data_IF_548503494180
#
_entry.id   IF_548503494180
#
_cell.length_a   1.000
_cell.length_b   1.000
_cell.length_c   1.000
_cell.angle_alpha   90.00
_cell.angle_beta   90.00
_cell.angle_gamma   90.00
#
_symmetry.space_group_name_H-M   'P 1'
#
loop_
_entity.id
_entity.type
_entity.pdbx_description
1 polymer ?
#
# COMPACT_ATOMS: atom_id res chain seq x y z
N UNK A 1 28.24 11.50 23.18
CA UNK A 1 29.67 10.82 22.74
C UNK A 1 29.77 9.29 21.89
N UNK A 2 30.77 9.66 21.23
CA UNK A 2 30.67 8.83 19.68
C UNK A 2 31.20 7.40 20.49
N UNK A 3 30.12 6.36 20.11
CA UNK A 3 31.44 5.24 20.64
C UNK A 3 32.80 4.68 20.04
N UNK A 4 32.68 4.98 19.02
CA UNK A 4 34.10 5.08 17.56
C UNK A 4 35.20 5.72 18.38
N UNK A 5 34.72 7.14 18.13
CA UNK A 5 35.77 8.22 18.53
C UNK A 5 35.74 8.68 20.07
N UNK A 6 35.07 8.38 20.79
CA UNK A 6 34.87 8.72 22.63
C UNK A 6 34.52 10.20 21.99
N UNK A 7 34.63 10.70 20.95
CA UNK A 7 34.31 12.63 21.38
C UNK A 7 33.29 12.26 21.20
N UNK A 8 32.55 14.32 21.75
CA UNK A 8 30.89 14.66 21.69
C UNK A 8 30.75 15.25 20.88
N UNK A 9 30.14 14.67 19.98
CA UNK A 9 29.42 15.63 18.67
C UNK A 9 28.26 15.93 18.97
N UNK A 10 27.25 17.12 17.78
CA UNK A 10 26.29 17.40 17.65
C UNK A 10 25.39 16.10 17.57
N UNK A 11 24.01 15.92 18.12
CA UNK A 11 23.08 14.96 17.65
C UNK A 11 22.80 15.00 16.37
N UNK A 12 22.16 13.94 15.56
CA UNK A 12 21.83 13.84 14.09
C UNK A 12 20.40 13.37 13.90
N UNK A 13 19.71 13.39 13.19
CA UNK A 13 18.52 12.63 13.05
C UNK A 13 18.48 11.45 13.05
N UNK A 14 19.67 10.70 12.67
CA UNK A 14 19.74 8.88 12.58
C UNK A 14 19.94 8.50 14.07
N UNK A 15 20.77 9.23 15.09
CA UNK A 15 20.24 9.08 16.37
C UNK A 15 19.48 8.87 16.81
N UNK A 16 18.78 9.42 16.39
CA UNK A 16 16.82 9.26 17.22
C UNK A 16 16.43 8.17 16.26
N UNK A 17 15.61 7.42 17.30
CA UNK A 17 14.87 6.33 17.06
C UNK A 17 13.53 6.32 17.80
N UNK A 18 12.24 6.06 17.09
CA UNK A 18 10.79 5.82 17.74
C UNK A 18 10.37 4.13 17.29
N UNK A 19 10.49 4.14 18.73
CA UNK A 19 9.75 2.08 18.88
C UNK A 19 8.38 2.47 18.90
N UNK A 20 7.67 1.61 18.13
CA UNK A 20 6.48 1.18 18.41
C UNK A 20 5.87 -0.42 18.15
N UNK A 21 5.30 -0.64 19.64
CA UNK A 21 5.25 -1.83 20.05
C UNK A 21 4.41 -2.46 18.20
N UNK A 22 3.37 -1.98 18.01
CA UNK A 22 3.00 -2.26 16.26
C UNK A 22 3.45 -1.29 15.60
N UNK A 23 3.70 -1.13 14.16
CA UNK A 23 4.30 -0.25 13.59
C UNK A 23 2.93 -0.13 12.59
N UNK A 24 1.92 -1.16 12.66
CA UNK A 24 0.85 -0.79 11.61
C UNK A 24 0.14 0.61 11.80
N UNK A 25 -0.66 1.26 11.07
CA UNK A 25 -1.42 2.18 11.08
C UNK A 25 -0.72 3.32 11.91
N UNK A 26 0.31 3.41 12.83
CA UNK A 26 1.12 4.38 13.66
C UNK A 26 2.48 4.87 12.87
N UNK A 27 2.80 3.61 12.16
CA UNK A 27 4.20 4.36 11.34
C UNK A 27 4.05 5.90 10.47
N UNK A 28 2.79 5.61 9.81
CA UNK A 28 2.50 6.46 8.63
C UNK A 28 1.97 8.04 9.34
N UNK A 29 1.49 7.98 10.72
CA UNK A 29 1.09 9.00 10.96
C UNK A 29 2.72 9.98 11.87
N UNK A 30 2.84 8.99 12.17
CA UNK A 30 4.56 9.72 12.65
C UNK A 30 5.18 10.14 11.78
N UNK A 31 5.52 9.06 10.85
CA UNK A 31 6.23 10.17 9.48
C UNK A 31 5.49 10.99 8.53
N UNK A 32 4.15 11.14 8.91
CA UNK A 32 3.43 12.45 7.79
C UNK A 32 3.55 13.57 9.07
N UNK A 33 3.72 13.45 10.33
CA UNK A 33 3.35 14.78 11.21
C UNK A 33 5.15 15.13 11.35
N UNK A 34 6.01 14.37 11.59
CA UNK A 34 7.31 14.65 11.98
C UNK A 34 8.11 15.39 10.23
N UNK A 35 7.23 14.71 9.05
CA UNK A 35 7.53 15.26 8.03
C UNK A 35 7.14 17.03 7.53
N UNK A 36 6.43 16.79 8.18
CA UNK A 36 5.28 18.32 8.13
C UNK A 36 5.70 18.91 8.84
N UNK A 37 6.58 18.84 10.34
CA UNK A 37 7.51 19.42 10.67
C UNK A 37 8.94 19.55 10.53
N UNK A 38 8.52 19.81 9.15
CA UNK A 38 10.40 19.72 8.33
C UNK A 38 11.59 18.65 8.75
N UNK A 39 11.13 17.75 10.11
CA UNK A 39 11.94 16.44 10.56
C UNK A 39 11.70 15.29 9.25
N UNK A 40 13.06 15.08 8.79
CA UNK A 40 13.24 13.94 7.87
C UNK A 40 13.04 12.15 9.03
N UNK A 41 11.68 11.59 8.01
CA UNK A 41 11.52 10.66 9.27
C UNK A 41 11.35 9.15 8.02
N UNK A 42 11.39 8.34 8.40
CA UNK A 42 11.78 7.03 8.00
C UNK A 42 11.11 6.30 8.79
N UNK A 43 10.22 5.16 7.96
CA UNK A 43 9.32 4.09 8.93
C UNK A 43 10.16 2.67 8.13
N UNK A 44 10.46 1.99 9.09
CA UNK A 44 11.06 0.15 8.81
C UNK A 44 9.99 -0.52 8.57
N UNK A 45 8.77 -0.44 8.57
CA UNK A 45 7.37 -0.93 8.39
C UNK A 45 7.58 -1.47 6.89
N UNK A 46 7.38 -2.92 6.57
CA UNK A 46 7.26 -3.61 5.47
C UNK A 46 6.07 -3.61 4.61
N UNK A 47 5.02 -2.81 5.15
CA UNK A 47 3.53 -3.05 4.56
C UNK A 47 3.33 -1.63 4.06
N UNK A 48 2.56 -1.54 3.02
CA UNK A 48 2.13 -0.40 2.93
C UNK A 48 2.23 0.22 1.60
N UNK A 49 3.51 -0.31 0.51
CA UNK A 49 3.65 -0.23 -0.48
C UNK A 49 2.59 -0.17 -1.71
N UNK A 50 2.07 -1.56 -1.92
CA UNK A 50 0.81 -1.59 -2.60
C UNK A 50 -0.59 -0.78 -2.30
N UNK A 51 -0.33 -0.10 -1.47
CA UNK A 51 -1.31 0.29 -0.46
C UNK A 51 -1.20 2.23 -0.95
N UNK A 52 -0.35 2.36 -1.08
CA UNK A 52 0.14 4.04 -1.60
C UNK A 52 -0.21 4.48 -3.03
N UNK A 53 -0.69 5.70 -2.90
CA UNK A 53 -1.94 6.39 -3.63
C UNK A 53 -1.33 5.96 -5.25
N UNK A 54 0.34 6.54 -5.50
CA UNK A 54 0.83 6.29 -6.58
C UNK A 54 0.59 4.97 -7.64
N UNK A 55 0.50 4.11 -6.27
CA UNK A 55 0.81 2.16 -7.16
C UNK A 55 -0.53 2.07 -7.15
N UNK A 56 -1.40 2.23 -6.24
CA UNK A 56 -2.54 1.99 -6.47
C UNK A 56 -3.17 2.41 -7.93
N UNK A 57 -2.99 3.86 -8.30
CA UNK A 57 -3.65 4.62 -9.18
C UNK A 57 -3.18 3.44 -10.62
N UNK A 58 -1.51 3.56 -10.77
CA UNK A 58 -1.25 2.91 -11.67
C UNK A 58 -1.56 0.95 -11.82
N UNK A 59 -1.31 0.93 -11.15
CA UNK A 59 -2.45 -0.63 -10.95
C UNK A 59 -3.99 -0.85 -11.15
N UNK A 60 -4.63 0.37 -11.04
CA UNK A 60 -6.16 0.39 -11.71
C UNK A 60 -6.01 0.54 -12.90
N UNK A 61 -5.04 1.46 -13.66
CA UNK A 61 -5.04 1.61 -14.83
C UNK A 61 -4.19 0.51 -16.08
N UNK A 62 -3.37 -0.31 -15.16
CA UNK A 62 -3.07 -1.40 -16.18
C UNK A 62 -4.44 -2.79 -15.35
N UNK A 63 -5.07 -2.49 -15.11
CA UNK A 63 -6.64 -3.53 -14.82
C UNK A 63 -7.15 -2.77 -16.10
N UNK A 64 -7.61 -1.67 -16.59
CA UNK A 64 -8.08 -1.03 -17.39
C UNK A 64 -7.53 -1.41 -18.80
N UNK A 65 -6.12 -1.27 -18.67
CA UNK A 65 -5.64 -2.41 -20.04
C UNK A 65 -6.10 -3.00 -20.55
N UNK A 66 -6.30 -4.61 -19.50
CA UNK A 66 -6.57 -5.52 -19.48
C UNK A 66 -8.04 -5.44 -19.45
N UNK A 67 -8.97 -5.01 -18.67
CA UNK A 67 -10.56 -5.31 -18.32
C UNK A 67 -10.70 -3.91 -18.43
N UNK A 68 -11.15 -2.74 -19.70
CA UNK A 68 -11.77 -1.56 -18.88
C UNK A 68 -13.66 -1.93 -18.33
N UNK A 69 -14.37 -2.43 -18.21
CA UNK A 69 -15.24 -3.38 -17.52
C UNK A 69 -15.42 -3.29 -16.33
N UNK A 70 -14.17 -2.90 -15.71
CA UNK A 70 -14.15 -3.19 -14.12
C UNK A 70 -14.66 -1.42 -14.00
N UNK A 71 -15.17 -2.01 -12.93
CA UNK A 71 -16.37 -0.34 -12.56
C UNK A 71 -15.22 0.24 -11.36
N UNK A 72 -14.86 -0.44 -10.37
CA UNK A 72 -14.19 0.08 -9.01
C UNK A 72 -12.87 0.80 -10.03
N UNK A 73 -11.76 0.09 -10.58
CA UNK A 73 -10.45 0.72 -11.60
C UNK A 73 -10.77 1.85 -12.24
N UNK A 74 -11.74 1.50 -13.27
CA UNK A 74 -12.38 2.73 -13.63
C UNK A 74 -12.78 4.15 -12.97
N UNK A 75 -13.68 3.90 -12.46
CA UNK A 75 -14.21 5.15 -11.87
C UNK A 75 -12.62 5.73 -10.54
N UNK A 76 -11.83 4.96 -10.27
CA UNK A 76 -11.06 5.93 -9.59
C UNK A 76 -9.63 5.84 -10.51
N UNK A 77 -9.54 5.78 -11.83
CA UNK A 77 -8.71 6.54 -12.75
C UNK A 77 -9.55 7.54 -13.38
N UNK A 78 -10.81 7.73 -13.48
CA UNK A 78 -11.98 8.97 -13.81
C UNK A 78 -11.21 10.02 -12.90
N UNK A 79 -11.54 9.36 -11.47
CA UNK A 79 -11.07 10.49 -10.19
C UNK A 79 -9.72 10.88 -10.18
N UNK A 80 -9.15 10.41 -10.43
CA UNK A 80 -7.68 10.10 -10.31
C UNK A 80 -6.92 11.58 -11.32
N UNK A 81 -5.82 11.96 -10.96
CA UNK A 81 -4.75 13.04 -11.62
C UNK A 81 -5.29 12.84 -13.10
N UNK A 82 -4.94 11.70 -13.44
CA UNK A 82 -5.14 11.15 -15.34
C UNK A 82 -6.10 11.39 -16.01
N UNK A 83 -7.60 11.29 -15.44
CA UNK A 83 -8.58 12.01 -15.95
C UNK A 83 -8.92 13.38 -15.23
N UNK A 84 -9.23 13.61 -14.08
CA UNK A 84 -9.69 14.73 -13.43
C UNK A 84 -11.00 14.81 -13.29
N UNK A 85 -11.28 13.82 -13.63
CA UNK A 85 -13.28 13.99 -13.44
C UNK A 85 -13.40 14.41 -11.68
N UNK A 86 -14.67 15.12 -11.92
CA UNK A 86 -15.09 15.60 -10.29
C UNK A 86 -16.18 14.84 -10.35
N UNK A 87 -17.03 14.92 -8.86
CA UNK A 87 -18.04 14.05 -8.34
C UNK A 87 -19.25 14.52 -9.31
N UNK A 88 -19.31 15.63 -9.45
CA UNK A 88 -20.53 16.06 -10.35
C UNK A 88 -20.18 15.22 -11.91
N UNK A 89 -19.14 15.62 -12.36
CA UNK A 89 -18.96 15.35 -13.67
C UNK A 89 -19.28 13.56 -14.03
N UNK A 90 -18.72 12.94 -12.85
CA UNK A 90 -19.08 11.77 -12.78
C UNK A 90 -20.67 10.95 -12.47
N UNK A 91 -21.02 11.70 -11.64
CA UNK A 91 -22.58 11.74 -11.07
C UNK A 91 -23.38 11.73 -12.81
N UNK A 92 -22.85 13.13 -13.71
CA UNK A 92 -23.59 13.81 -14.87
C UNK A 92 -23.73 11.97 -16.07
N UNK A 93 -21.87 11.60 -16.11
CA UNK A 93 -22.17 10.46 -16.91
C UNK A 93 -22.79 9.05 -16.55
N UNK A 94 -22.80 8.88 -14.95
CA UNK A 94 -23.83 7.73 -14.79
C UNK A 94 -25.24 7.95 -15.08
N UNK A 95 -25.09 9.55 -15.14
CA UNK A 95 -26.94 9.32 -15.52
C UNK A 95 -27.24 8.97 -17.01
N UNK A 96 -26.44 9.85 -17.80
CA UNK A 96 -26.76 8.76 -19.04
C UNK A 96 -27.24 7.57 -19.37
N UNK A 97 -27.19 6.70 -18.80
CA UNK A 97 -27.38 5.62 -18.73
C UNK A 97 -26.62 4.66 -17.37
N UNK A 98 -27.86 4.36 -16.79
CA UNK A 98 -28.08 3.42 -15.39
C UNK A 98 -27.59 2.35 -15.57
N UNK A 99 -28.16 1.52 -16.79
CA UNK A 99 -28.16 0.22 -16.87
C UNK A 99 -26.92 -0.21 -17.33
N UNK A 100 -26.34 0.31 -17.52
CA UNK A 100 -24.61 -0.13 -18.50
C UNK A 100 -23.41 0.10 -17.55
N UNK A 101 -22.62 -0.34 -17.93
CA UNK A 101 -21.31 -0.05 -17.57
C UNK A 101 -20.53 0.96 -17.59
N UNK A 102 -19.88 1.80 -16.62
CA UNK A 102 -19.26 3.12 -16.55
C UNK A 102 -18.42 3.46 -17.21
N UNK A 103 -17.58 2.70 -18.60
CA UNK A 103 -16.82 2.78 -19.30
C UNK A 103 -18.12 2.93 -20.92
N UNK A 104 -19.17 1.66 -20.74
CA UNK A 104 -19.96 2.24 -21.35
C UNK A 104 -20.59 3.67 -21.79
N UNK A 105 -20.80 3.84 -20.27
CA UNK A 105 -21.80 5.34 -20.06
C UNK A 105 -20.89 6.51 -20.46
N UNK A 106 -19.33 6.29 -20.17
CA UNK A 106 -18.40 7.08 -20.91
C UNK A 106 -18.68 7.20 -22.26
N UNK A 107 -18.38 6.37 -23.17
CA UNK A 107 -18.70 6.45 -24.48
C UNK A 107 -19.82 6.42 -24.58
N UNK A 108 -20.99 6.85 -24.34
CA UNK A 108 -22.25 7.19 -24.82
C UNK A 108 -22.32 8.93 -24.46
N UNK A 109 -21.69 9.38 -23.14
CA UNK A 109 -21.18 10.69 -22.37
C UNK A 109 -20.63 11.23 -23.65
N UNK A 110 -19.53 10.59 -24.05
CA UNK A 110 -18.12 11.01 -24.48
C UNK A 110 -19.03 11.60 -26.11
N UNK A 111 -19.68 11.22 -26.85
CA UNK A 111 -20.76 11.29 -27.88
C UNK A 111 -21.84 12.38 -27.83
N UNK A 112 -22.93 11.98 -26.63
CA UNK A 112 -24.08 13.09 -26.87
C UNK A 112 -24.02 13.80 -25.57
N UNK A 113 -23.37 13.90 -24.51
CA UNK A 113 -23.13 14.44 -23.46
C UNK A 113 -23.44 15.94 -23.80
N UNK A 114 -24.02 16.52 -22.67
CA UNK A 114 -24.55 18.20 -22.82
C UNK A 114 -22.67 19.44 -22.65
N UNK A 115 -21.94 18.98 -21.37
CA UNK A 115 -20.71 19.63 -21.31
C UNK A 115 -19.60 19.25 -22.41
N UNK A 116 -19.53 20.07 -23.04
CA UNK A 116 -18.36 19.94 -23.83
C UNK A 116 -17.49 19.72 -23.89
N UNK A 117 -16.95 20.38 -22.68
CA UNK A 117 -15.12 20.40 -21.50
C UNK A 117 -15.53 18.67 -20.86
N UNK A 118 -16.24 18.47 -20.58
CA UNK A 118 -16.44 16.69 -20.18
C UNK A 118 -16.28 15.95 -21.44
N UNK A 119 -16.98 16.16 -22.36
CA UNK A 119 -17.03 15.08 -23.42
C UNK A 119 -15.88 15.20 -24.08
N UNK A 120 -14.63 16.35 -24.47
CA UNK A 120 -13.61 16.43 -24.78
C UNK A 120 -12.68 15.69 -23.94
N UNK A 121 -12.81 15.49 -22.67
CA UNK A 121 -11.85 15.16 -21.34
C UNK A 121 -12.04 13.66 -21.30
N UNK A 122 -13.20 13.40 -21.67
CA UNK A 122 -13.71 11.84 -21.78
C UNK A 122 -13.11 11.07 -23.00
N UNK A 123 -12.94 11.41 -24.10
CA UNK A 123 -12.62 11.52 -25.77
C UNK A 123 -10.98 11.38 -25.56
N UNK A 124 -10.65 12.02 -24.98
CA UNK A 124 -8.90 11.91 -24.97
C UNK A 124 -8.84 10.65 -23.95
N UNK A 125 -9.16 10.85 -22.86
CA UNK A 125 -8.67 10.05 -21.61
C UNK A 125 -9.21 8.08 -22.53
N UNK A 126 -10.05 8.31 -22.78
CA UNK A 126 -10.53 7.25 -23.47
C UNK A 126 -9.91 6.85 -25.22
N UNK A 127 -9.56 7.54 -25.91
CA UNK A 127 -8.45 6.87 -26.97
C UNK A 127 -6.97 7.12 -26.61
N UNK A 128 -6.53 7.43 -25.64
CA UNK A 128 -5.26 7.21 -24.77
C UNK A 128 -5.16 5.71 -24.32
N UNK A 129 -6.18 5.50 -23.47
CA UNK A 129 -6.51 4.00 -22.77
C UNK A 129 -6.90 2.99 -24.36
N UNK A 130 -7.38 3.53 -24.94
CA UNK A 130 -7.43 2.00 -26.33
C UNK A 130 -6.08 2.40 -27.21
N UNK A 131 -5.52 3.18 -27.32
CA UNK A 131 -3.86 3.64 -27.71
C UNK A 131 -3.05 2.02 -26.74
N UNK A 132 -2.93 2.92 -25.69
CA UNK A 132 -2.20 1.40 -24.87
C UNK A 132 -3.19 -0.18 -24.55
N UNK A 133 -4.08 -0.22 -24.37
CA UNK A 133 -4.61 -1.46 -24.71
C UNK A 133 -3.95 -2.14 -26.11
N UNK A 134 -4.48 -1.49 -26.98
CA UNK A 134 -3.72 -1.72 -28.43
C UNK A 134 -2.47 -2.51 -28.86
N UNK A 135 -1.44 -1.78 -27.44
CA UNK A 135 -0.15 -2.61 -27.01
C UNK A 135 0.12 -3.28 -26.38
N UNK A 136 -0.64 -3.75 -25.61
CA UNK A 136 -0.69 -4.62 -24.26
C UNK A 136 0.18 -5.81 -24.85
N UNK A 137 -0.86 -7.10 -26.05
CA UNK A 137 0.03 -8.11 -26.53
C UNK A 137 1.14 -7.55 -27.34
N UNK A 138 1.84 -6.48 -27.63
CA UNK A 138 3.31 -6.32 -28.22
C UNK A 138 4.33 -5.28 -27.23
N UNK A 139 4.27 -5.18 -25.98
CA UNK A 139 4.72 -4.12 -25.21
C UNK A 139 4.77 -4.91 -23.95
N UNK A 140 6.43 -5.17 -23.27
CA UNK A 140 6.87 -5.58 -22.66
C UNK A 140 5.95 -4.97 -20.76
N UNK A 141 5.87 -5.90 -19.17
CA UNK A 141 4.80 -4.65 -19.06
C UNK A 141 5.70 -3.56 -18.04
N UNK A 142 6.93 -3.82 -18.05
CA UNK A 142 7.76 -2.66 -17.50
C UNK A 142 7.71 -1.67 -18.70
N UNK A 143 7.65 -1.42 -19.86
CA UNK A 143 7.67 -0.59 -20.89
C UNK A 143 6.38 -0.44 -20.98
N UNK A 144 4.99 -0.92 -20.48
CA UNK A 144 3.50 -0.50 -20.61
C UNK A 144 3.50 0.24 -19.56
N UNK A 145 3.82 0.24 -18.20
CA UNK A 145 4.28 0.91 -17.04
C UNK A 145 4.82 2.29 -17.18
N UNK A 146 5.87 2.01 -17.69
CA UNK A 146 6.93 3.65 -18.57
C UNK A 146 5.92 4.19 -19.38
N UNK A 147 5.10 4.11 -20.36
CA UNK A 147 4.17 4.54 -21.54
C UNK A 147 3.57 4.77 -20.79
N UNK A 148 2.70 4.47 -19.56
CA UNK A 148 1.38 5.06 -18.96
C UNK A 148 1.90 6.38 -18.33
N UNK A 149 2.94 6.05 -17.52
CA UNK A 149 3.51 7.09 -16.94
C UNK A 149 3.93 8.36 -17.63
N UNK A 150 4.56 8.20 -18.78
CA UNK A 150 4.70 9.18 -19.36
C UNK A 150 4.09 9.68 -20.30
N UNK A 151 2.85 8.94 -21.22
CA UNK A 151 1.65 9.63 -21.62
C UNK A 151 0.74 10.58 -21.10
N UNK A 152 0.38 10.00 -19.79
CA UNK A 152 -0.37 10.05 -18.57
C UNK A 152 0.10 11.59 -18.54
N UNK A 153 1.40 12.06 -18.14
CA UNK A 153 2.32 12.58 -17.25
C UNK A 153 1.93 12.40 -15.77
N UNK A 154 1.53 11.27 -14.80
CA UNK A 154 1.19 10.97 -13.82
C UNK A 154 2.85 10.48 -13.01
N UNK A 155 4.11 10.05 -13.16
CA UNK A 155 4.97 10.05 -13.06
C UNK A 155 5.68 11.67 -12.61
N UNK A 156 5.33 12.61 -14.01
CA UNK A 156 5.68 13.80 -13.35
C UNK A 156 4.62 14.22 -11.65
N UNK A 157 3.24 13.89 -11.87
CA UNK A 157 2.63 14.57 -11.20
C UNK A 157 2.66 13.90 -9.95
N UNK A 158 3.33 12.69 -10.07
CA UNK A 158 3.77 12.12 -8.24
C UNK A 158 4.81 12.85 -7.96
N UNK A 159 5.80 13.29 -8.66
CA UNK A 159 7.08 13.75 -8.54
C UNK A 159 6.72 15.11 -7.91
N UNK A 160 5.81 16.22 -8.32
CA UNK A 160 5.67 17.09 -7.61
C UNK A 160 4.55 17.19 -6.46
N UNK A 161 4.24 15.95 -6.27
CA UNK A 161 3.73 16.12 -4.77
C UNK A 161 4.00 16.46 -3.61
N UNK A 162 3.84 16.15 -2.15
CA UNK A 162 4.45 15.85 -0.79
C UNK A 162 4.90 14.52 -0.95
N UNK A 163 5.94 14.36 -0.67
CA UNK A 163 7.04 13.25 -0.41
C UNK A 163 7.12 12.82 -1.79
N UNK A 164 7.57 13.31 -3.33
CA UNK A 164 7.58 12.89 -4.53
C UNK A 164 8.86 12.40 -4.77
N UNK A 165 9.96 12.74 -4.11
CA UNK A 165 10.82 11.53 -4.24
C UNK A 165 10.91 10.24 -3.87
N UNK A 166 9.82 9.92 -2.81
CA UNK A 166 9.74 8.63 -2.06
C UNK A 166 8.60 8.47 -3.48
N UNK A 167 7.50 8.68 -3.50
CA UNK A 167 6.44 8.10 -5.07
C UNK A 167 7.07 8.29 -6.15
N UNK A 168 8.48 8.70 -6.36
CA UNK A 168 8.80 8.07 -7.78
C UNK A 168 9.79 6.92 -7.51
N UNK A 169 10.48 6.90 -6.53
CA UNK A 169 11.41 5.89 -5.86
C UNK A 169 10.51 4.88 -5.91
N UNK A 170 8.62 4.23 -5.51
CA UNK A 170 8.20 3.60 -5.72
C UNK A 170 7.53 3.18 -7.01
N UNK A 171 7.49 4.40 -7.63
CA UNK A 171 7.10 3.67 -9.19
C UNK A 171 8.47 3.40 -10.17
N UNK A 172 9.51 3.64 -9.81
CA UNK A 172 10.44 2.79 -10.57
C UNK A 172 10.58 1.49 -9.54
N UNK A 173 10.74 1.09 -8.17
CA UNK A 173 10.46 -0.55 -8.15
C UNK A 173 8.83 -0.89 -9.05
N UNK A 174 8.29 -0.55 -8.84
CA UNK A 174 7.00 -1.17 -9.80
C UNK A 174 7.53 -1.23 -11.18
N UNK A 175 8.39 -0.94 -11.68
CA UNK A 175 8.80 -0.87 -13.01
C UNK A 175 9.88 -2.24 -12.98
N UNK A 176 10.60 -2.17 -11.75
CA UNK A 176 11.50 -3.39 -11.52
C UNK A 176 10.78 -4.59 -11.40
N UNK A 177 9.96 -4.69 -10.73
CA UNK A 177 9.09 -5.87 -9.97
C UNK A 177 8.77 -6.57 -11.52
N UNK A 178 8.04 -5.31 -12.23
CA UNK A 178 7.51 -5.78 -13.55
C UNK A 178 8.88 -6.55 -14.57
N UNK A 179 9.90 -6.26 -14.36
CA UNK A 179 11.40 -6.65 -15.44
C UNK A 179 11.39 -8.18 -14.62
N UNK A 180 11.50 -8.29 -12.91
CA UNK A 180 11.57 -9.62 -12.01
C UNK A 180 10.55 -10.80 -12.68
N UNK A 181 9.26 -9.73 -12.67
CA UNK A 181 8.27 -10.79 -13.56
C UNK A 181 8.35 -11.96 -14.88
N UNK A 182 8.98 -10.55 -15.60
CA UNK A 182 8.90 -11.01 -16.95
C UNK A 182 10.13 -11.81 -17.27
N UNK A 183 11.17 -11.91 -16.18
CA UNK A 183 12.08 -12.94 -16.21
C UNK A 183 11.60 -14.35 -15.94
N UNK A 184 10.63 -14.76 -15.09
CA UNK A 184 9.77 -16.30 -14.56
C UNK A 184 9.25 -16.47 -16.08
N UNK A 185 8.94 -17.82 -15.72
CA UNK A 185 8.14 -18.58 -16.99
C UNK A 185 6.84 -17.74 -17.22
N UNK A 186 6.26 -16.85 -16.18
CA UNK A 186 4.89 -16.08 -16.64
C UNK A 186 4.69 -15.20 -17.16
N UNK A 187 3.69 -15.25 -18.31
CA UNK A 187 4.36 -13.56 -19.18
C UNK A 187 2.73 -13.29 -19.01
N UNK A 188 2.47 -12.00 -19.71
CA UNK A 188 1.59 -11.01 -19.75
C UNK A 188 0.54 -10.40 -18.61
N UNK A 189 0.01 -8.79 -19.20
CA UNK A 189 -0.12 -8.30 -18.03
C UNK A 189 -1.51 -9.42 -17.57
N UNK A 190 -2.54 -9.79 -17.45
CA UNK A 190 -3.16 -10.62 -16.65
C UNK A 190 -2.56 -11.26 -15.56
N UNK A 191 -1.52 -11.78 -15.99
CA UNK A 191 -1.12 -13.04 -15.04
C UNK A 191 -0.18 -11.91 -14.16
N UNK A 192 0.57 -10.52 -14.52
CA UNK A 192 1.04 -10.00 -13.53
C UNK A 192 0.14 -8.88 -12.76
N UNK A 193 -1.13 -9.03 -12.72
CA UNK A 193 -2.53 -8.16 -12.27
C UNK A 193 -2.41 -9.07 -11.00
N UNK A 194 -2.34 -10.47 -11.17
CA UNK A 194 -3.40 -11.60 -10.62
C UNK A 194 -1.89 -11.91 -9.35
N UNK A 195 -0.39 -11.88 -10.11
CA UNK A 195 0.64 -11.82 -9.03
C UNK A 195 0.76 -10.89 -8.10
N UNK A 196 0.87 -9.68 -8.28
CA UNK A 196 0.52 -8.91 -7.48
C UNK A 196 -0.27 -8.47 -6.77
N UNK A 197 -1.90 -8.90 -6.77
CA UNK A 197 -3.18 -9.25 -6.37
C UNK A 197 -2.75 -10.60 -4.83
N UNK A 198 -1.95 -11.52 -5.44
CA UNK A 198 -1.49 -12.73 -4.72
C UNK A 198 -0.38 -12.07 -3.48
N UNK A 199 1.02 -11.54 -4.14
CA UNK A 199 1.64 -10.73 -3.22
C UNK A 199 0.72 -9.59 -2.26
N UNK A 200 -0.45 -8.99 -2.70
CA UNK A 200 -0.93 -8.19 -1.42
C UNK A 200 -2.11 -9.05 -0.48
N UNK A 201 -2.69 -10.30 -0.92
CA UNK A 201 -3.23 -11.06 -0.15
C UNK A 201 -2.70 -11.77 1.05
N UNK A 202 -1.33 -11.94 0.33
CA UNK A 202 -0.66 -12.77 1.36
C UNK A 202 0.23 -12.12 2.20
N UNK A 203 0.16 -10.60 1.99
CA UNK A 203 0.61 -9.85 2.85
C UNK A 203 2.39 -9.46 2.62
N UNK A 204 2.62 -10.24 1.55
CA UNK A 204 4.25 -10.07 1.43
C UNK A 204 4.10 -8.96 0.37
N UNK A 205 4.38 -7.60 1.44
CA UNK A 205 4.44 -6.07 0.87
C UNK A 205 5.73 -5.89 0.97
N UNK A 206 5.83 -5.50 -0.19
CA UNK A 206 7.60 -4.86 -0.13
C UNK A 206 7.25 -3.89 0.85
N UNK A 207 7.98 -3.57 1.47
CA UNK A 207 7.87 -1.51 2.49
C UNK A 207 7.82 -0.82 1.67
N UNK A 208 7.80 0.41 1.16
CA UNK A 208 8.07 1.66 0.40
C UNK A 208 9.79 1.67 0.11
N UNK A 209 9.92 1.93 -1.37
CA UNK A 209 11.57 2.38 -1.18
C UNK A 209 11.89 2.66 -0.27
N UNK A 210 13.30 1.98 0.32
CA UNK A 210 14.29 3.08 1.20
C UNK A 210 15.40 3.70 0.55
N UNK A 211 14.44 5.33 0.29
CA UNK A 211 15.31 6.64 -0.78
C UNK A 211 16.21 6.65 0.62
N UNK A 212 16.03 6.87 1.63
CA UNK A 212 17.04 7.05 2.67
C UNK A 212 17.90 6.17 2.95
N UNK A 213 19.01 5.73 2.20
CA UNK A 213 20.05 4.55 3.01
C UNK A 213 20.37 4.16 4.42
N UNK A 214 20.57 3.10 4.74
CA UNK A 214 20.65 3.39 6.13
C UNK A 214 21.72 3.78 6.82
N UNK A 215 22.75 4.99 6.08
CA UNK A 215 23.26 5.85 6.77
C UNK A 215 22.52 7.03 6.51
N UNK A 216 21.20 7.70 5.73
CA UNK A 216 20.54 8.99 6.00
C UNK A 216 20.73 9.50 7.35
N UNK A 217 20.98 10.79 7.13
CA UNK A 217 20.15 11.83 8.51
C UNK A 217 18.94 11.59 8.62
N UNK A 218 18.18 10.76 9.08
CA UNK A 218 16.56 10.82 9.55
C UNK A 218 16.41 9.87 10.82
N UNK A 219 15.11 10.28 11.83
CA UNK A 219 14.64 9.39 12.25
C UNK A 219 14.12 8.50 12.34
N UNK A 220 14.13 7.49 12.82
CA UNK A 220 13.89 5.89 11.98
C UNK A 220 12.84 5.55 12.90
N UNK A 221 11.91 5.08 12.45
CA UNK A 221 10.36 4.44 13.44
C UNK A 221 10.34 2.93 13.10
N UNK A 222 10.95 2.18 13.92
CA UNK A 222 10.49 1.02 13.65
C UNK A 222 9.98 0.06 14.94
N UNK A 223 9.52 -1.22 14.62
CA UNK A 223 9.09 -1.54 16.20
C UNK A 223 9.82 -2.38 17.02
N UNK A 224 10.12 -2.56 17.55
CA UNK A 224 10.51 -3.19 19.48
C UNK A 224 11.38 -4.51 18.86
N UNK A 225 10.51 -4.96 17.62
CA UNK A 225 11.18 -6.54 17.48
C UNK A 225 12.41 -6.26 16.68
N UNK A 226 12.09 -5.51 15.69
CA UNK A 226 12.96 -4.78 14.77
C UNK A 226 14.52 -3.99 15.02
N UNK A 227 14.00 -3.38 16.47
CA UNK A 227 15.32 -3.03 16.50
C UNK A 227 16.28 -3.74 17.69
N UNK A 228 15.71 -4.91 17.89
CA UNK A 228 16.48 -6.27 18.83
C UNK A 228 17.82 -6.16 17.97
N UNK A 229 19.01 -5.77 19.00
CA UNK A 229 20.67 -5.67 18.19
C UNK A 229 20.92 -4.57 17.81
N UNK A 230 20.29 -3.80 17.82
CA UNK A 230 20.38 -2.57 17.25
C UNK A 230 20.30 -1.45 18.37
N UNK A 231 21.32 -0.39 18.62
CA UNK A 231 21.53 0.50 19.52
C UNK A 231 21.46 1.52 18.30
N UNK A 232 20.94 2.77 19.53
CA UNK A 232 20.52 4.22 19.57
C UNK A 232 20.55 4.97 20.47
N UNK A 233 21.25 5.82 20.38
CA UNK A 233 21.72 7.02 21.48
C UNK A 233 20.07 7.84 22.07
N UNK A 234 19.56 7.82 21.04
CA UNK A 234 18.21 8.63 21.55
C UNK A 234 17.01 7.33 20.89
N UNK A 235 16.25 6.93 22.82
CA UNK A 235 15.12 6.02 22.32
C UNK A 235 14.03 6.65 22.84
N UNK A 236 12.61 7.23 21.57
CA UNK A 236 11.41 7.36 22.10
C UNK A 236 10.43 6.12 21.82
N UNK A 237 10.04 5.67 22.92
CA UNK A 237 9.10 4.40 22.96
C UNK A 237 8.08 5.34 23.20
N UNK A 238 7.20 4.46 21.94
CA UNK A 238 5.89 5.28 21.66
C UNK A 238 4.42 4.22 22.20
N UNK A 239 3.58 4.83 22.10
CA UNK A 239 2.58 3.64 22.29
C UNK A 239 1.93 3.32 23.27
N UNK A 240 2.48 3.62 24.54
CA UNK A 240 2.75 2.72 25.56
C UNK A 240 1.44 2.64 26.59
N UNK A 241 0.51 2.99 26.36
CA UNK A 241 -0.77 3.14 26.41
C UNK A 241 -1.81 2.49 26.16
N UNK A 242 -1.57 1.97 24.90
CA UNK A 242 -2.55 0.88 24.10
C UNK A 242 -2.41 -0.42 24.78
N UNK A 243 -3.52 -0.83 25.02
CA UNK A 243 -4.03 -2.20 25.96
C UNK A 243 -3.79 -3.35 25.02
N UNK A 244 -3.35 -4.70 25.62
CA UNK A 244 -2.69 -6.08 24.40
C UNK A 244 -3.89 -6.23 23.89
N UNK A 245 -3.53 -6.33 22.71
CA UNK A 245 -4.30 -7.30 21.86
C UNK A 245 -4.88 -8.70 22.64
N UNK A 246 -5.94 -9.23 22.70
CA UNK A 246 -6.36 -9.91 23.06
C UNK A 246 -7.52 -10.74 22.58
N UNK A 247 -6.96 -10.57 21.02
CA UNK A 247 -7.74 -11.13 20.23
C UNK A 247 -7.80 -13.07 19.99
N UNK A 248 -6.52 -13.45 20.31
CA UNK A 248 -5.65 -14.56 20.71
C UNK A 248 -6.33 -15.72 21.92
N UNK A 249 -6.19 -14.90 22.78
CA UNK A 249 -7.05 -15.16 24.12
C UNK A 249 -8.83 -15.24 23.98
N UNK A 250 -9.20 -14.96 23.05
CA UNK A 250 -10.99 -14.81 22.87
C UNK A 250 -11.15 -16.10 21.66
N UNK A 251 -10.00 -16.37 21.16
CA UNK A 251 -10.39 -17.80 19.81
C UNK A 251 -11.20 -18.62 20.56
N UNK A 252 -11.50 -19.32 19.49
CA UNK A 252 -12.41 -20.31 20.12
C UNK A 252 -11.26 -21.87 20.34
N UNK A 253 -10.36 -21.44 19.57
CA UNK A 253 -9.32 -22.69 19.83
C UNK A 253 -8.14 -21.68 20.36
N UNK A 254 -7.54 -22.32 21.36
CA UNK A 254 -6.40 -21.35 21.95
C UNK A 254 -5.26 -22.80 21.81
N UNK A 255 -4.02 -22.57 21.27
CA UNK A 255 -2.60 -22.84 20.90
C UNK A 255 -1.65 -22.55 22.56
N UNK A 256 -1.46 -23.60 23.06
CA UNK A 256 -0.17 -23.93 24.07
C UNK A 256 0.42 -24.69 23.94
N UNK A 257 1.98 -23.84 23.34
CA UNK A 257 3.38 -24.68 23.59
C UNK A 257 3.42 -26.07 24.55
N UNK A 258 2.83 -26.01 25.67
CA UNK A 258 2.72 -27.05 27.29
C UNK A 258 1.44 -28.16 26.80
N UNK A 259 0.33 -27.71 26.32
CA UNK A 259 -0.94 -27.90 26.22
C UNK A 259 -1.74 -27.78 24.84
N UNK A 260 -0.90 -28.69 24.03
CA UNK A 260 -0.98 -28.68 23.06
C UNK A 260 -2.34 -28.16 22.05
N UNK A 261 -3.47 -27.90 22.99
CA UNK A 261 -4.69 -27.32 22.68
C UNK A 261 -5.59 -27.10 24.10
N UNK A 262 -6.45 -25.90 23.99
CA UNK A 262 -7.28 -25.54 24.70
C UNK A 262 -8.26 -25.00 24.27
N UNK A 263 -9.71 -25.82 23.98
CA UNK A 263 -10.74 -24.87 23.79
C UNK A 263 -11.93 -23.91 24.73
N UNK A 264 -11.71 -22.59 24.31
CA UNK A 264 -12.62 -22.10 24.89
C UNK A 264 -13.89 -22.45 25.34
N UNK A 265 -15.23 -22.92 25.72
CA UNK A 265 -16.43 -22.86 25.79
C UNK A 265 -17.13 -21.62 25.67
N UNK A 266 -18.04 -21.36 25.04
CA UNK A 266 -18.95 -19.91 24.93
C UNK A 266 -19.61 -20.22 26.64
N UNK A 267 -19.25 -19.34 27.31
CA UNK A 267 -20.46 -19.34 28.58
C UNK A 267 -21.35 -18.03 29.01
N UNK A 268 -22.58 -18.52 28.29
CA UNK A 268 -23.48 -17.13 27.94
C UNK A 268 -23.83 -15.96 29.72
N UNK A 269 -23.38 -15.04 28.97
CA UNK A 269 -23.34 -13.86 30.16
C UNK A 269 -23.89 -13.96 31.42
N UNK A 270 -23.02 -14.79 32.20
CA UNK A 270 -22.52 -14.37 34.00
C UNK A 270 -21.21 -14.43 34.12
N UNK A 271 -20.81 -13.22 34.84
CA UNK A 271 -20.17 -13.08 35.83
C UNK A 271 -18.84 -14.39 36.11
N UNK A 272 -17.42 -13.87 35.85
CA UNK A 272 -16.22 -14.91 36.02
C UNK A 272 -16.12 -15.86 35.78
N UNK A 273 -14.85 -15.63 34.72
CA UNK A 273 -14.38 -16.85 34.09
C UNK A 273 -13.37 -17.56 34.58
N UNK A 274 -13.57 -18.17 35.10
CA UNK A 274 -12.70 -19.07 35.76
C UNK A 274 -11.76 -20.15 35.12
N UNK A 275 -11.01 -20.02 34.51
CA UNK A 275 -10.03 -20.66 33.87
C UNK A 275 -10.16 -22.02 34.26
N UNK A 276 -10.63 -23.16 33.43
CA UNK A 276 -10.13 -24.48 34.16
C UNK A 276 -9.63 -25.60 32.96
N UNK A 277 -8.33 -25.26 33.16
CA UNK A 277 -7.48 -26.11 31.93
C UNK A 277 -7.46 -27.33 32.70
N UNK A 278 -8.48 -28.58 31.70
CA UNK A 278 -8.22 -30.12 32.31
C UNK A 278 -7.29 -30.86 31.83
N UNK A 279 -5.95 -31.16 31.84
CA UNK A 279 -5.16 -31.05 31.31
C UNK A 279 -5.20 -33.28 31.62
N UNK A 280 -5.91 -34.16 30.11
CA UNK A 280 -5.49 -35.12 30.79
C UNK A 280 -3.99 -35.71 30.35
N UNK A 281 -3.46 -36.09 31.27
CA UNK A 281 -2.35 -37.36 32.02
C UNK A 281 -2.82 -38.12 31.58
N UNK A 282 -2.53 -38.85 30.43
CA UNK A 282 -2.73 -40.39 30.13
C UNK A 282 -1.58 -40.85 31.03
N UNK A 283 -1.56 -41.44 32.42
CA UNK A 283 -0.48 -42.27 32.97
C UNK A 283 -1.02 -43.64 32.17
N UNK A 284 0.05 -44.36 31.70
CA UNK A 284 0.44 -45.74 31.47
C UNK A 284 1.07 -46.22 32.50
N UNK A 285 0.77 -47.01 33.32
CA UNK A 285 1.20 -48.06 34.17
C UNK A 285 2.29 -49.26 33.12
#
# INVERSE_FOLDING_TARGET
MDKETGEYRKIQYRDIVILLRAVSGWSETFSRVLQAAGIPAYSTSKTGYFSTQEIVTVLNYLHLCDNPCQEIPFTAILRSPICGCTDAELAAVRCVDKEVKIYEACGKYAVTGEDEALREKLRRFLAQLETLRCRVPYTPIHELITQILEKTGYGGYASAMPGGVQRRANLEMLVEKAVEFEATSYRGLFNFIRYIEQLQKYEVDFGEVNIYGESADTVRIMSIHKSKGLEFPIVFLSGMGKSFNQMDSRAALVLHSRMASAQMRSIPNTACARRHCRGRSSARA
#
